data_IF_208955446937
#
_entry.id   IF_208955446937
#
_cell.length_a   1.000
_cell.length_b   1.000
_cell.length_c   1.000
_cell.angle_alpha   90.00
_cell.angle_beta   90.00
_cell.angle_gamma   90.00
#
_symmetry.space_group_name_H-M   'P 1'
#
loop_
_entity.id
_entity.type
_entity.pdbx_description
1 polymer ?
#
# COMPACT_ATOMS: atom_id res chain seq x y z
N UNK A 1 -18.47 -4.83 -25.97
CA UNK A 1 -20.02 -4.47 -25.26
C UNK A 1 -20.62 -5.56 -24.19
N UNK A 2 -19.32 -6.59 -24.26
CA UNK A 2 -19.80 -7.67 -22.92
C UNK A 2 -19.26 -6.89 -21.76
N UNK A 3 -17.87 -6.40 -21.95
CA UNK A 3 -17.60 -5.76 -20.22
C UNK A 3 -18.16 -4.82 -19.45
N UNK A 4 -18.62 -3.68 -20.66
CA UNK A 4 -19.39 -2.46 -20.08
C UNK A 4 -20.90 -3.06 -19.66
N UNK A 5 -21.59 -3.91 -20.08
CA UNK A 5 -22.50 -4.13 -19.68
C UNK A 5 -22.71 -5.42 -18.08
N UNK A 6 -21.53 -5.89 -18.06
CA UNK A 6 -21.08 -6.99 -17.05
C UNK A 6 -20.11 -6.15 -15.79
N UNK A 7 -20.21 -4.44 -16.06
CA UNK A 7 -19.23 -3.92 -15.02
C UNK A 7 -20.85 -2.70 -14.83
N UNK A 8 -21.39 -2.08 -15.60
CA UNK A 8 -22.42 -1.88 -15.29
C UNK A 8 -23.70 -2.81 -14.16
N UNK A 9 -23.92 -3.78 -14.78
CA UNK A 9 -24.48 -5.04 -14.00
C UNK A 9 -24.24 -5.24 -12.65
N UNK A 10 -22.84 -5.58 -12.11
CA UNK A 10 -22.06 -6.01 -10.99
C UNK A 10 -22.10 -4.67 -9.93
N UNK A 11 -21.84 -3.73 -10.88
CA UNK A 11 -22.19 -2.17 -9.95
C UNK A 11 -23.32 -2.04 -9.30
N UNK A 12 -24.50 -2.22 -10.33
CA UNK A 12 -25.91 -1.97 -9.64
C UNK A 12 -26.09 -2.91 -8.74
N UNK A 13 -25.64 -4.43 -9.12
CA UNK A 13 -25.65 -4.93 -7.51
C UNK A 13 -25.08 -4.70 -6.26
N UNK A 14 -24.02 -4.41 -6.36
CA UNK A 14 -22.94 -3.82 -5.42
C UNK A 14 -23.79 -2.33 -4.49
N UNK A 15 -25.10 -1.71 -5.66
CA UNK A 15 -25.51 -0.44 -5.06
C UNK A 15 -26.67 -0.75 -4.09
N UNK A 16 -26.64 -2.35 -3.94
CA UNK A 16 -27.66 -2.62 -3.05
C UNK A 16 -27.27 -4.11 -2.82
N UNK A 17 -26.18 -4.05 -2.22
CA UNK A 17 -25.63 -5.72 -1.55
C UNK A 17 -26.71 -6.36 -0.93
N UNK A 18 -26.00 -7.70 -0.97
CA UNK A 18 -26.57 -8.67 -0.58
C UNK A 18 -26.34 -8.77 1.04
N UNK A 19 -27.44 -9.23 2.13
CA UNK A 19 -26.84 -9.54 3.14
C UNK A 19 -26.28 -10.76 3.84
N UNK A 20 -26.00 -11.73 3.21
CA UNK A 20 -25.00 -12.48 3.21
C UNK A 20 -23.55 -12.35 2.45
N UNK A 21 -22.57 -12.40 3.58
CA UNK A 21 -21.40 -12.34 3.53
C UNK A 21 -20.56 -13.15 2.44
N UNK A 22 -21.16 -14.32 2.17
CA UNK A 22 -20.52 -14.91 1.49
C UNK A 22 -21.27 -14.49 -0.11
N UNK A 23 -22.24 -14.15 -0.33
CA UNK A 23 -22.93 -13.70 -1.34
C UNK A 23 -21.82 -12.00 -1.66
N UNK A 24 -21.87 -11.51 -0.66
CA UNK A 24 -21.10 -9.97 -1.25
C UNK A 24 -20.18 -9.96 -1.50
N UNK A 25 -18.79 -11.54 -1.13
CA UNK A 25 -18.01 -11.80 -1.17
C UNK A 25 -17.67 -12.18 -2.78
N UNK A 26 -18.56 -13.10 -2.96
CA UNK A 26 -18.60 -13.26 -4.61
C UNK A 26 -18.84 -12.62 -5.62
N UNK A 27 -19.74 -11.09 -5.32
CA UNK A 27 -20.55 -10.28 -5.53
C UNK A 27 -18.88 -9.39 -5.98
N UNK A 28 -18.17 -9.00 -5.24
CA UNK A 28 -16.73 -8.26 -5.14
C UNK A 28 -15.77 -8.88 -6.45
N UNK A 29 -15.71 -10.23 -5.64
CA UNK A 29 -15.29 -11.30 -6.47
C UNK A 29 -15.03 -10.67 -7.94
N UNK A 30 -16.22 -11.06 -8.58
CA UNK A 30 -16.91 -10.57 -9.82
C UNK A 30 -16.01 -9.33 -10.12
N UNK A 31 -16.67 -8.24 -9.46
CA UNK A 31 -16.34 -7.49 -9.74
C UNK A 31 -14.64 -7.49 -10.14
N UNK A 32 -13.77 -7.39 -9.05
CA UNK A 32 -12.43 -7.57 -8.90
C UNK A 32 -12.16 -8.36 -10.32
N UNK A 33 -12.50 -9.23 -10.96
CA UNK A 33 -12.20 -9.97 -12.09
C UNK A 33 -12.55 -9.06 -13.07
N UNK A 34 -13.74 -7.94 -13.37
CA UNK A 34 -14.12 -7.48 -14.69
C UNK A 34 -13.11 -6.15 -14.73
N UNK A 35 -12.73 -5.55 -13.06
CA UNK A 35 -11.75 -4.28 -13.20
C UNK A 35 -10.93 -4.20 -13.68
N UNK A 36 -9.96 -6.31 -13.39
CA UNK A 36 -8.22 -6.44 -13.60
C UNK A 36 -8.62 -6.13 -15.58
N UNK A 37 -9.96 -6.44 -16.26
CA UNK A 37 -9.80 -6.69 -17.71
C UNK A 37 -9.53 -4.95 -18.33
N UNK A 38 -10.20 -4.23 -17.51
CA UNK A 38 -10.07 -2.66 -17.73
C UNK A 38 -8.68 -2.22 -17.54
N UNK A 39 -8.20 -1.46 -19.13
CA UNK A 39 -6.74 -1.17 -19.05
C UNK A 39 -6.83 0.41 -18.73
N UNK A 40 -5.50 1.06 -18.52
CA UNK A 40 -5.59 2.35 -18.08
C UNK A 40 -6.42 3.40 -18.76
N UNK A 41 -6.81 4.49 -17.76
CA UNK A 41 -7.37 5.37 -18.82
C UNK A 41 -8.10 5.05 -20.03
N UNK A 42 -9.17 4.08 -19.76
CA UNK A 42 -10.39 3.88 -20.73
C UNK A 42 -10.72 4.84 -21.77
N UNK A 43 -11.70 4.45 -22.66
CA UNK A 43 -12.49 5.10 -23.44
C UNK A 43 -13.59 5.64 -22.33
N UNK A 44 -14.46 6.87 -22.99
CA UNK A 44 -15.18 7.52 -21.96
C UNK A 44 -16.20 6.34 -21.91
N UNK A 45 -16.79 5.99 -22.96
CA UNK A 45 -18.02 4.34 -22.64
C UNK A 45 -17.52 4.16 -21.38
N UNK A 46 -16.25 2.90 -21.63
CA UNK A 46 -16.15 2.17 -20.57
C UNK A 46 -16.02 2.84 -18.73
N UNK A 47 -15.40 4.03 -19.01
CA UNK A 47 -15.20 4.86 -17.60
C UNK A 47 -16.90 5.06 -17.30
N UNK A 48 -17.73 5.50 -18.20
CA UNK A 48 -19.16 5.14 -17.55
C UNK A 48 -19.70 4.06 -17.10
N UNK A 49 -18.99 3.19 -17.64
CA UNK A 49 -19.69 1.85 -16.94
C UNK A 49 -19.06 1.20 -15.90
N UNK A 50 -17.94 1.86 -15.27
CA UNK A 50 -17.52 1.96 -14.30
C UNK A 50 -17.84 2.57 -12.97
N UNK A 51 -19.03 4.02 -13.32
CA UNK A 51 -19.51 4.39 -12.02
C UNK A 51 -20.10 3.91 -11.43
N UNK A 52 -20.99 3.39 -11.38
CA UNK A 52 -22.31 2.17 -10.54
C UNK A 52 -21.32 1.27 -9.83
N UNK A 53 -20.02 0.63 -10.18
CA UNK A 53 -19.06 0.08 -9.30
C UNK A 53 -18.15 1.01 -8.09
N UNK A 54 -17.75 1.64 -9.21
CA UNK A 54 -17.40 2.76 -8.22
C UNK A 54 -17.91 3.84 -7.10
N UNK A 55 -19.09 3.83 -7.52
CA UNK A 55 -19.94 4.38 -6.52
C UNK A 55 -20.81 3.47 -4.80
N UNK A 56 -20.82 2.35 -5.93
CA UNK A 56 -20.99 1.08 -4.79
C UNK A 56 -19.56 0.99 -3.40
N UNK A 57 -18.73 0.96 -3.86
CA UNK A 57 -17.24 0.55 -3.32
C UNK A 57 -17.11 1.43 -2.07
N UNK A 58 -17.63 2.76 -2.48
CA UNK A 58 -17.63 3.77 -1.35
C UNK A 58 -18.48 3.77 -0.48
N UNK A 59 -19.63 3.15 -0.71
CA UNK A 59 -20.43 3.37 0.23
C UNK A 59 -20.65 3.12 2.01
N UNK A 60 -21.39 3.42 2.58
CA UNK A 60 -20.54 3.57 3.73
C UNK A 60 -20.76 2.11 4.45
N UNK A 61 -21.98 1.41 4.35
CA UNK A 61 -22.04 -0.13 4.40
C UNK A 61 -21.08 -1.68 4.04
N UNK A 62 -20.26 -0.73 2.79
CA UNK A 62 -18.94 -1.57 2.08
C UNK A 62 -17.76 -1.31 2.40
N UNK A 63 -17.26 -0.18 2.51
CA UNK A 63 -16.08 0.40 2.92
C UNK A 63 -16.15 0.77 4.23
N UNK A 64 -17.01 0.37 5.17
CA UNK A 64 -16.39 0.53 6.54
C UNK A 64 -17.15 -1.34 7.58
N UNK A 65 -16.66 -1.71 6.51
CA UNK A 65 -16.89 -3.42 7.01
C UNK A 65 -15.72 -3.74 7.65
N UNK A 66 -16.05 -4.57 8.74
CA UNK A 66 -15.53 -4.83 9.51
C UNK A 66 -14.86 -6.93 9.44
N UNK A 67 -15.47 -6.91 8.52
CA UNK A 67 -14.84 -8.26 7.71
C UNK A 67 -13.46 -8.34 6.94
N UNK A 68 -12.49 -8.99 7.82
CA UNK A 68 -10.71 -9.45 7.03
C UNK A 68 -11.03 -9.41 6.08
N UNK A 69 -12.03 -10.77 4.95
CA UNK A 69 -11.88 -11.58 3.77
C UNK A 69 -12.56 -10.28 3.12
N UNK A 70 -13.86 -9.48 3.66
CA UNK A 70 -14.46 -8.32 2.28
C UNK A 70 -13.30 -7.30 2.24
N UNK A 71 -12.77 -6.96 3.26
CA UNK A 71 -11.26 -5.84 3.26
C UNK A 71 -10.85 -5.90 2.18
N UNK A 72 -10.31 -7.14 2.17
CA UNK A 72 -9.03 -7.58 0.91
C UNK A 72 -9.69 -7.81 -0.15
N UNK A 73 -10.96 -7.76 -0.62
CA UNK A 73 -11.23 -8.17 -1.74
C UNK A 73 -11.59 -6.56 -2.32
N UNK A 74 -12.23 -5.49 -1.03
CA UNK A 74 -12.37 -4.22 -1.74
C UNK A 74 -10.93 -3.44 -1.67
N UNK A 75 -10.01 -4.05 -0.97
CA UNK A 75 -8.55 -3.57 -1.54
C UNK A 75 -8.52 -3.77 -2.85
N UNK A 76 -8.53 -5.01 -3.02
CA UNK A 76 -7.93 -5.75 -4.78
C UNK A 76 -9.39 -4.52 -5.84
N UNK A 77 -10.32 -4.42 -5.20
CA UNK A 77 -10.84 -3.55 -6.54
C UNK A 77 -10.65 -1.98 -6.16
N UNK A 78 -10.16 -1.26 -4.85
CA UNK A 78 -9.72 0.00 -5.45
C UNK A 78 -8.63 0.04 -5.68
N UNK A 79 -7.44 -0.70 -5.70
CA UNK A 79 -5.86 -1.32 -6.38
C UNK A 79 -6.48 -1.47 -7.91
N UNK A 80 -7.46 -1.88 -8.57
CA UNK A 80 -7.66 -1.97 -9.70
C UNK A 80 -8.15 -0.51 -9.92
N UNK A 81 -9.20 -0.02 -9.76
CA UNK A 81 -9.37 1.19 -10.39
C UNK A 81 -8.62 2.56 -9.52
N UNK A 82 -7.44 2.12 -9.00
CA UNK A 82 -6.41 3.01 -8.95
C UNK A 82 -5.53 3.32 -10.13
N UNK A 83 -5.04 2.15 -10.53
CA UNK A 83 -4.62 1.56 -11.53
C UNK A 83 -5.11 2.11 -13.26
N UNK A 84 -6.63 1.70 -13.13
CA UNK A 84 -7.20 2.13 -14.13
C UNK A 84 -7.19 3.92 -14.29
N UNK A 85 -7.67 4.55 -13.58
CA UNK A 85 -7.84 5.79 -13.29
C UNK A 85 -6.11 6.76 -13.39
N UNK A 86 -5.02 6.19 -12.74
CA UNK A 86 -3.84 6.58 -13.16
C UNK A 86 -3.59 7.20 -14.22
N UNK A 87 -2.70 8.25 -14.44
CA UNK A 87 -2.54 9.07 -13.08
C UNK A 87 -3.37 9.85 -12.47
N UNK A 88 -4.81 9.80 -12.83
CA UNK A 88 -5.63 10.86 -12.67
C UNK A 88 -6.73 10.52 -11.53
N UNK A 89 -6.36 10.46 -10.28
CA UNK A 89 -6.70 9.78 -9.46
C UNK A 89 -8.05 10.77 -9.02
N UNK A 90 -9.60 10.08 -8.65
CA UNK A 90 -10.81 10.59 -8.74
C UNK A 90 -11.30 10.99 -7.58
N UNK A 91 -10.26 10.14 -6.03
CA UNK A 91 -11.04 10.07 -4.95
C UNK A 91 -10.71 11.54 -3.70
N UNK A 92 -11.46 12.13 -3.11
CA UNK A 92 -10.86 13.08 -2.44
C UNK A 92 -10.15 12.45 -1.17
N UNK A 93 -9.39 13.24 -0.27
CA UNK A 93 -8.03 12.67 0.12
C UNK A 93 -9.01 11.76 1.48
N UNK A 94 -9.83 12.16 2.26
CA UNK A 94 -10.60 11.56 2.76
C UNK A 94 -10.76 9.95 2.41
N UNK A 95 -11.64 10.18 1.36
CA UNK A 95 -11.93 8.41 0.96
C UNK A 95 -10.41 7.73 0.60
N UNK A 96 -9.42 8.64 0.27
CA UNK A 96 -8.35 8.29 0.13
C UNK A 96 -7.58 7.48 1.00
N UNK A 97 -7.74 7.91 2.58
CA UNK A 97 -7.32 7.76 3.41
C UNK A 97 -8.14 5.86 4.00
N UNK A 98 -9.11 6.50 3.90
CA UNK A 98 -9.99 4.83 4.17
C UNK A 98 -9.21 3.77 3.15
N UNK A 99 -9.39 4.11 1.74
CA UNK A 99 -8.62 3.33 0.57
C UNK A 99 -7.29 2.83 1.40
N UNK A 100 -6.14 3.35 1.52
CA UNK A 100 -4.99 3.29 1.98
C UNK A 100 -5.16 2.43 3.20
N UNK A 101 -6.21 2.32 4.50
CA UNK A 101 -5.91 1.75 5.73
C UNK A 101 -6.29 -0.04 4.72
N UNK A 102 -7.23 0.38 3.82
CA UNK A 102 -7.80 -0.96 2.98
C UNK A 102 -6.25 -1.76 2.57
N UNK A 103 -5.54 -0.74 1.84
CA UNK A 103 -3.95 -1.83 1.74
C UNK A 103 -3.28 -1.80 2.17
N UNK A 104 -3.36 -1.21 3.69
CA UNK A 104 -2.42 -1.61 4.60
C UNK A 104 -3.03 -2.70 5.27
N UNK A 105 -4.01 -2.85 5.14
CA UNK A 105 -5.13 -4.01 6.46
C UNK A 105 -4.50 -5.47 5.19
N UNK A 106 -4.16 -5.27 3.63
CA UNK A 106 -4.28 -6.11 2.70
C UNK A 106 -2.60 -6.42 3.08
N UNK A 107 -1.68 -5.85 3.45
CA UNK A 107 -0.66 -5.99 2.91
C UNK A 107 -0.18 -7.26 4.31
N UNK A 108 -1.15 -6.96 5.69
CA UNK A 108 -0.72 -7.94 6.70
C UNK A 108 -0.77 -9.15 6.19
N UNK A 109 -1.71 -9.71 5.26
CA UNK A 109 -1.70 -11.26 4.64
C UNK A 109 -0.57 -11.21 3.57
N UNK A 110 0.58 -10.49 4.09
CA UNK A 110 1.51 -10.83 3.11
C UNK A 110 2.47 -11.77 4.38
N UNK A 111 2.17 -11.69 5.44
CA UNK A 111 2.70 -12.91 6.57
C UNK A 111 3.27 -14.11 6.20
N UNK A 112 1.96 -14.77 5.25
CA UNK A 112 2.30 -16.05 5.33
C UNK A 112 1.49 -16.31 3.56
N UNK A 113 3.07 -17.32 3.03
CA UNK A 113 2.49 -17.44 1.43
C UNK A 113 1.18 -18.47 0.95
N UNK A 114 0.34 -18.95 2.23
CA UNK A 114 -0.26 -19.98 1.67
C UNK A 114 -1.85 -19.48 2.46
N UNK A 115 -1.62 -18.08 2.71
CA UNK A 115 -3.51 -17.70 2.56
C UNK A 115 -3.41 -16.90 1.53
N UNK A 116 -5.29 -17.75 1.08
CA UNK A 116 -5.57 -17.41 0.12
C UNK A 116 -5.56 -16.04 -0.45
N UNK A 117 -5.35 -15.19 0.40
CA UNK A 117 -5.00 -13.30 0.49
C UNK A 117 -3.87 -12.84 -0.35
N UNK A 118 -2.82 -13.74 -0.15
CA UNK A 118 -1.56 -13.38 -0.22
C UNK A 118 -1.34 -13.07 -1.68
N UNK A 119 -2.05 -13.51 -2.71
CA UNK A 119 -1.86 -13.20 -4.17
C UNK A 119 -2.61 -11.78 -4.41
N UNK A 120 -3.93 -11.69 -3.96
CA UNK A 120 -4.01 -10.47 -3.77
C UNK A 120 -3.13 -9.35 -2.93
N UNK A 121 -2.88 -9.40 -2.10
CA UNK A 121 -1.58 -8.31 -1.20
C UNK A 121 -0.66 -8.19 -1.99
N UNK A 122 0.09 -9.28 -2.41
CA UNK A 122 1.12 -9.12 -3.67
C UNK A 122 0.55 -7.74 -4.53
N UNK A 123 -0.30 -8.58 -5.26
CA UNK A 123 -0.66 -7.86 -6.71
C UNK A 123 -1.15 -6.21 -6.15
N UNK A 124 -1.56 -5.70 -5.01
CA UNK A 124 -1.61 -4.44 -4.35
C UNK A 124 -0.60 -3.49 -4.53
N UNK A 125 0.83 -4.64 -4.40
CA UNK A 125 2.09 -4.20 -3.17
C UNK A 125 2.25 -3.94 -5.22
N UNK A 126 2.95 -4.70 -6.03
CA UNK A 126 3.04 -4.59 -7.11
C UNK A 126 2.70 -3.78 -8.10
N UNK A 127 0.97 -3.57 -7.96
CA UNK A 127 0.54 -2.30 -9.03
C UNK A 127 0.75 -0.97 -8.06
N UNK A 128 1.31 -0.74 -6.75
CA UNK A 128 1.41 0.73 -6.06
C UNK A 128 3.10 0.43 -6.67
N UNK A 129 3.57 0.11 -6.36
CA UNK A 129 4.94 -0.31 -6.86
C UNK A 129 5.23 1.03 -8.50
N UNK A 130 4.52 -0.16 -9.44
CA UNK A 130 4.48 0.75 -10.80
C UNK A 130 3.79 1.25 -11.25
N UNK A 131 2.61 1.69 -10.56
CA UNK A 131 1.93 2.90 -10.78
C UNK A 131 1.79 3.99 -9.92
N UNK A 132 3.04 4.05 -9.20
CA UNK A 132 3.68 4.93 -8.37
C UNK A 132 2.20 5.24 -7.19
N UNK A 133 1.48 4.42 -7.17
CA UNK A 133 0.21 5.20 -6.18
C UNK A 133 0.45 5.48 -4.72
N UNK A 134 1.97 5.27 -4.35
CA UNK A 134 1.83 5.80 -3.32
C UNK A 134 2.71 7.27 -3.27
N UNK A 135 2.74 7.82 -4.06
CA UNK A 135 2.50 9.24 -4.63
C UNK A 135 1.11 10.07 -4.18
N UNK A 136 0.06 9.26 -4.24
CA UNK A 136 -1.13 9.72 -3.56
C UNK A 136 -0.91 9.74 -1.88
N UNK A 137 -0.42 9.34 -1.59
CA UNK A 137 0.25 8.86 0.21
C UNK A 137 0.49 10.03 0.70
N UNK A 138 1.59 10.37 0.03
CA UNK A 138 2.13 12.15 0.19
C UNK A 138 1.47 12.89 0.06
N UNK A 139 0.67 12.75 -1.04
CA UNK A 139 -0.17 14.01 -1.46
C UNK A 139 -1.30 14.29 -0.05
N UNK A 140 -1.84 13.42 0.32
CA UNK A 140 -2.88 12.98 1.61
C UNK A 140 -2.26 13.54 2.93
N UNK A 141 -0.64 13.80 2.67
CA UNK A 141 -0.08 14.27 3.95
C UNK A 141 -0.01 13.44 5.20
N UNK A 142 -0.64 11.96 5.36
CA UNK A 142 -1.05 11.55 6.46
C UNK A 142 -0.05 10.55 7.33
N UNK A 143 1.05 11.53 8.01
CA UNK A 143 2.25 10.86 8.65
C UNK A 143 1.31 9.38 9.06
N UNK A 144 0.85 9.16 9.80
CA UNK A 144 0.22 7.61 10.45
C UNK A 144 -0.59 6.53 9.44
N UNK A 145 -0.67 7.04 8.29
CA UNK A 145 -0.85 5.47 7.35
C UNK A 145 0.78 5.83 6.76
N UNK A 146 1.55 6.37 7.03
CA UNK A 146 3.37 6.22 5.96
C UNK A 146 3.68 5.66 7.18
N UNK A 147 3.54 5.83 8.20
CA UNK A 147 3.97 5.49 9.62
C UNK A 147 3.75 3.83 9.58
N UNK A 148 2.73 3.47 9.66
CA UNK A 148 2.01 2.02 9.48
C UNK A 148 2.36 1.29 8.31
N UNK A 149 1.94 1.86 7.40
CA UNK A 149 2.73 1.10 5.79
C UNK A 149 4.30 0.83 6.17
N UNK A 150 5.51 1.33 6.31
CA UNK A 150 6.67 1.52 6.60
C UNK A 150 6.86 0.42 8.05
N UNK A 151 6.03 0.68 8.77
CA UNK A 151 6.39 -0.38 10.24
C UNK A 151 6.08 -1.69 9.90
N UNK A 152 4.60 -2.19 8.95
CA UNK A 152 4.32 -3.09 8.18
C UNK A 152 5.39 -3.87 7.11
N UNK A 153 6.18 -3.00 6.07
CA UNK A 153 6.87 -3.53 5.60
C UNK A 153 7.79 -4.15 5.89
N UNK A 154 8.88 -3.21 7.17
CA UNK A 154 9.58 -3.42 8.17
C UNK A 154 9.19 -5.14 8.65
N UNK A 155 8.44 -5.01 9.39
CA UNK A 155 7.93 -6.39 10.14
C UNK A 155 7.83 -7.54 9.56
N UNK A 156 7.31 -7.57 7.58
CA UNK A 156 6.96 -8.77 7.00
C UNK A 156 7.76 -8.95 6.17
N UNK A 157 9.21 -8.35 5.61
CA UNK A 157 10.04 -8.31 4.99
C UNK A 157 10.89 -9.96 5.62
N UNK A 158 10.96 -10.78 4.98
CA UNK A 158 10.62 -12.73 5.18
C UNK A 158 12.20 -12.92 4.17
N UNK A 159 12.43 -14.03 4.07
CA UNK A 159 13.08 -15.05 3.45
C UNK A 159 11.92 -15.48 2.27
N UNK A 160 10.80 -16.13 2.80
CA UNK A 160 10.18 -16.85 1.96
C UNK A 160 9.46 -16.35 0.66
N UNK A 161 9.33 -14.61 1.12
CA UNK A 161 8.67 -13.77 0.17
C UNK A 161 8.97 -13.97 -1.29
N UNK A 162 8.37 -14.07 -2.42
CA UNK A 162 9.33 -13.93 -3.82
C UNK A 162 9.90 -12.80 -3.87
N UNK A 163 11.56 -12.92 -4.50
CA UNK A 163 12.33 -11.72 -4.97
C UNK A 163 11.62 -10.22 -5.28
N UNK A 164 10.46 -10.35 -6.19
CA UNK A 164 9.38 -9.51 -5.95
C UNK A 164 9.00 -8.51 -5.63
N UNK A 165 8.58 -9.10 -4.00
CA UNK A 165 7.76 -8.66 -2.90
C UNK A 165 8.80 -7.76 -2.22
N UNK A 166 10.03 -8.20 -1.92
CA UNK A 166 11.14 -7.27 -1.47
C UNK A 166 11.02 -6.13 -2.23
N UNK A 167 11.52 -5.83 -3.64
CA UNK A 167 11.46 -4.98 -4.54
C UNK A 167 10.42 -3.85 -4.43
N UNK A 168 9.21 -4.28 -4.67
CA UNK A 168 8.34 -3.80 -4.51
C UNK A 168 8.05 -2.77 -3.10
N UNK A 169 8.58 -3.30 -1.86
CA UNK A 169 8.42 -2.71 -0.28
C UNK A 169 9.56 -1.53 -0.83
N UNK A 170 10.80 -2.07 -1.09
CA UNK A 170 11.51 -1.34 -1.52
C UNK A 170 11.71 0.34 -2.14
N UNK A 171 10.73 -0.07 -3.31
CA UNK A 171 10.64 1.39 -4.60
C UNK A 171 9.71 2.37 -3.82
N UNK A 172 8.29 1.16 -2.79
CA UNK A 172 7.69 2.45 -2.55
C UNK A 172 8.15 3.25 -1.40
N UNK A 173 8.70 2.36 -0.41
CA UNK A 173 9.56 2.91 0.49
C UNK A 173 10.69 4.10 0.36
N UNK A 174 11.12 4.01 -0.88
CA UNK A 174 12.01 4.71 -1.16
C UNK A 174 11.09 6.17 -1.97
N UNK A 175 10.49 5.70 -3.04
CA UNK A 175 9.34 7.01 -3.43
C UNK A 175 8.69 8.15 -2.51
N UNK A 176 8.15 7.06 -1.01
CA UNK A 176 7.69 8.11 -0.24
C UNK A 176 8.75 8.99 -0.07
N UNK A 177 9.97 8.48 0.71
CA UNK A 177 10.74 8.91 1.66
C UNK A 177 11.28 10.23 0.24
N UNK A 178 11.36 10.35 -0.69
CA UNK A 178 11.97 11.34 -1.64
C UNK A 178 11.31 12.53 -1.92
N UNK A 179 9.36 12.20 -1.43
CA UNK A 179 8.52 12.84 -1.93
C UNK A 179 8.01 13.45 -0.71
N UNK A 180 8.18 12.92 0.33
CA UNK A 180 7.45 13.72 1.35
C UNK A 180 8.32 15.13 1.72
N UNK A 181 7.56 15.99 2.34
CA UNK A 181 8.12 17.61 2.77
C UNK A 181 9.47 17.19 3.56
N UNK A 182 8.58 16.57 4.71
CA UNK A 182 9.74 16.29 5.86
C UNK A 182 9.47 14.91 6.45
N UNK A 183 10.56 14.19 7.65
CA UNK A 183 10.07 13.08 7.89
C UNK A 183 9.85 12.95 9.06
N UNK A 184 8.42 12.78 10.09
CA UNK A 184 8.19 12.56 10.92
C UNK A 184 9.67 11.74 12.02
N UNK A 185 9.30 12.37 13.12
CA UNK A 185 10.26 11.79 14.44
C UNK A 185 9.84 10.31 14.30
N UNK A 186 8.87 9.57 14.38
CA UNK A 186 8.33 8.20 14.32
C UNK A 186 8.73 7.39 13.10
N UNK A 187 8.33 8.27 11.80
CA UNK A 187 9.39 7.47 10.54
C UNK A 187 10.51 7.44 10.87
N UNK A 188 11.35 8.23 11.17
CA UNK A 188 12.88 8.34 11.41
C UNK A 188 13.27 7.27 12.34
N UNK A 189 12.47 7.23 13.55
CA UNK A 189 12.65 6.02 14.70
C UNK A 189 12.30 4.53 13.89
N UNK A 190 11.51 4.65 12.87
CA UNK A 190 11.58 3.11 12.43
C UNK A 190 12.70 3.02 11.53
N UNK A 191 13.03 3.23 10.56
CA UNK A 191 14.01 3.99 9.72
C UNK A 191 15.37 3.22 10.84
N UNK A 192 15.64 4.09 11.40
CA UNK A 192 16.81 3.94 12.21
C UNK A 192 17.06 2.60 13.13
N UNK A 193 15.77 1.98 13.90
CA UNK A 193 15.69 0.66 14.19
C UNK A 193 15.89 -0.18 13.34
N UNK A 194 15.26 -0.29 12.02
CA UNK A 194 15.85 -1.56 11.15
C UNK A 194 17.27 -1.53 11.01
N UNK A 195 18.13 -0.81 10.96
CA UNK A 195 19.48 -0.81 10.85
C UNK A 195 20.77 -0.73 11.73
N UNK A 196 19.80 -1.12 13.03
CA UNK A 196 20.59 -1.60 14.20
C UNK A 196 21.11 -2.32 14.31
N UNK A 197 22.45 -3.03 14.76
CA UNK A 197 23.47 -3.87 14.44
C UNK A 197 23.00 -5.47 14.70
N UNK A 198 22.01 -5.26 16.27
CA UNK A 198 21.37 -6.40 16.27
C UNK A 198 20.56 -7.19 15.33
N UNK A 199 19.71 -6.41 14.90
CA UNK A 199 18.71 -6.43 13.66
C UNK A 199 19.55 -7.03 12.35
N UNK A 200 20.54 -7.17 12.22
CA UNK A 200 21.50 -7.58 11.35
C UNK A 200 21.24 -9.08 11.38
N UNK A 201 21.02 -9.77 12.53
CA UNK A 201 20.96 -11.54 13.19
C UNK A 201 19.41 -11.56 13.46
N UNK A 202 18.85 -10.52 14.76
CA UNK A 202 17.57 -11.01 14.75
C UNK A 202 16.68 -10.79 13.76
N UNK A 203 16.95 -9.75 12.85
CA UNK A 203 15.65 -9.35 11.64
C UNK A 203 16.20 -9.20 10.27
N UNK A 204 17.35 -9.94 9.13
CA UNK A 204 18.52 -10.04 8.31
C UNK A 204 17.74 -9.13 7.52
N UNK A 205 16.15 -9.50 7.32
CA UNK A 205 15.69 -8.47 5.93
C UNK A 205 14.57 -7.67 6.22
N UNK A 206 14.41 -7.62 7.31
CA UNK A 206 14.37 -5.70 7.35
C UNK A 206 15.52 -4.72 7.80
N UNK A 207 16.70 -5.67 8.20
CA UNK A 207 17.98 -4.53 8.36
C UNK A 207 18.57 -4.77 6.74
N UNK A 208 18.26 -5.29 6.07
CA UNK A 208 18.60 -5.00 4.58
C UNK A 208 17.58 -4.48 3.62
N UNK A 209 16.38 -4.42 4.17
CA UNK A 209 15.62 -3.18 3.74
C UNK A 209 15.83 -2.07 3.96
N UNK A 210 15.88 -2.07 5.19
CA UNK A 210 16.05 -0.63 5.91
C UNK A 210 17.64 0.10 5.51
N UNK A 211 18.63 -0.94 5.14
CA UNK A 211 20.48 -0.77 4.83
C UNK A 211 19.83 -0.02 3.03
N UNK A 212 19.19 -0.59 2.17
CA UNK A 212 18.67 -0.22 1.00
C UNK A 212 17.96 0.94 1.16
N UNK A 213 17.13 1.45 1.68
CA UNK A 213 16.37 2.47 1.91
C UNK A 213 17.17 3.95 2.47
N UNK A 214 18.17 3.66 3.32
CA UNK A 214 19.04 4.59 4.02
C UNK A 214 20.09 4.90 2.52
N UNK A 215 20.49 3.45 1.72
CA UNK A 215 21.34 3.73 0.77
C UNK A 215 20.73 5.09 -0.26
N UNK A 216 19.85 4.72 -0.75
CA UNK A 216 18.71 5.19 -2.00
C UNK A 216 18.40 6.61 -1.66
N UNK A 217 17.99 7.02 0.06
CA UNK A 217 17.79 8.40 0.32
C UNK A 217 18.10 9.14 1.18
N UNK A 218 19.98 8.55 1.32
CA UNK A 218 20.50 8.87 2.11
C UNK A 218 20.88 10.63 2.24
N UNK A 219 20.62 11.47 0.96
CA UNK A 219 20.54 12.66 0.71
C UNK A 219 19.49 13.41 1.56
N UNK A 220 18.59 12.86 1.05
CA UNK A 220 17.14 13.65 2.00
C UNK A 220 17.19 13.27 3.70
N UNK A 221 17.71 12.21 3.83
CA UNK A 221 17.84 11.38 5.28
C UNK A 221 19.43 12.63 6.07
N UNK A 222 20.06 12.88 5.39
CA UNK A 222 21.30 13.69 6.34
C UNK A 222 20.82 14.30 7.08
N UNK A 223 19.79 15.26 7.10
CA UNK A 223 19.62 16.73 7.98
C UNK A 223 19.11 15.75 9.37
N UNK A 224 17.95 14.91 8.98
CA UNK A 224 17.19 14.69 9.88
C UNK A 224 18.09 13.36 11.04
N UNK A 225 19.10 12.53 10.30
CA UNK A 225 20.16 11.58 11.10
C UNK A 225 20.98 12.54 11.89
N UNK A 226 21.64 13.49 11.39
CA UNK A 226 22.30 15.37 12.07
C UNK A 226 21.95 15.34 13.21
N UNK A 227 20.27 15.76 13.08
CA UNK A 227 19.59 16.43 14.04
C UNK A 227 19.29 15.39 15.26
N UNK A 228 19.14 13.85 15.01
CA UNK A 228 18.67 12.66 15.86
C UNK A 228 20.10 12.56 17.20
N UNK A 229 20.96 12.37 15.99
CA UNK A 229 22.61 12.22 16.92
C UNK A 229 22.76 13.44 18.05
N UNK A 230 22.47 14.73 18.28
CA UNK A 230 22.62 15.95 18.68
C UNK A 230 21.42 15.68 19.65
N UNK A 231 20.07 15.48 18.94
CA UNK A 231 18.78 15.66 20.11
C UNK A 231 18.33 14.41 20.57
N UNK A 232 18.93 13.10 20.46
CA UNK A 232 18.19 11.65 20.88
C UNK A 232 19.49 10.84 21.89
N UNK A 233 21.16 11.83 21.32
CA UNK A 233 21.72 11.09 22.31
C UNK A 233 22.12 9.56 21.68
N UNK A 234 22.01 10.05 19.91
CA UNK A 234 21.83 8.63 19.31
C UNK A 234 23.56 8.06 18.89
N UNK A 235 23.77 6.99 19.27
CA UNK A 235 24.94 5.99 19.72
C UNK A 235 25.00 5.79 18.38
N UNK A 236 25.92 5.86 17.16
CA UNK A 236 26.23 5.61 16.20
C UNK A 236 26.67 4.46 15.93
N UNK A 237 27.44 3.90 16.62
CA UNK A 237 28.03 2.47 16.74
C UNK A 237 26.90 1.45 16.81
N UNK A 238 26.07 1.98 16.80
CA UNK A 238 24.73 0.88 17.66
C UNK A 238 24.16 0.48 16.04
N UNK A 239 24.72 0.82 15.00
CA UNK A 239 24.01 1.35 13.54
C UNK A 239 24.76 0.52 12.57
N UNK A 240 23.89 0.57 11.38
CA UNK A 240 24.78 -0.15 10.27
C UNK A 240 25.56 1.25 9.94
N UNK A 241 26.87 1.22 9.21
CA UNK A 241 28.09 1.87 8.59
C UNK A 241 26.91 3.19 7.39
N UNK A 242 26.01 2.77 7.12
CA UNK A 242 25.34 2.99 5.99
C UNK A 242 24.97 4.32 6.83
N UNK A 243 24.32 4.27 8.03
CA UNK A 243 23.86 5.62 9.09
C UNK A 243 24.87 6.53 9.45
N UNK A 244 26.45 5.78 9.39
CA UNK A 244 27.47 6.83 9.84
C UNK A 244 28.09 7.67 8.74
N UNK A 245 27.64 6.89 7.58
CA UNK A 245 28.48 7.85 5.98
C UNK A 245 27.58 8.63 5.80
N UNK A 246 25.98 8.59 6.09
CA UNK A 246 25.22 9.85 5.49
C UNK A 246 25.43 11.41 6.16
#
# INVERSE_FOLDING_TARGET
>A
KSLERDLERVGNSLLSPPSSTDELLNLLERAEGLLSKVWQQPPKRLRRALLPVMKALIADDLLRSHDTSVQVVLASCFNELTRITAPDFTYPDELMKEIFRLFIISFKQLSCASNLNYSRSLKILETMAKVKSSLMLVDIDSDGLINEMFQLFLNHARSDHHSETFKYMEDIMNLVIQEIDSISTELLSLLLDSVRLGNKIDSPFSWNLGRRVFKKCGAKLRSYIQAAVKTMNLDVANYAEIVTSI
#
